data_IF_145834450176
#
_entry.id   IF_145834450176
#
_cell.length_a   1.000
_cell.length_b   1.000
_cell.length_c   1.000
_cell.angle_alpha   90.00
_cell.angle_beta   90.00
_cell.angle_gamma   90.00
#
_symmetry.space_group_name_H-M   'P 1'
#
loop_
_entity.id
_entity.type
_entity.pdbx_description
1 polymer ?
#
# COMPACT_ATOMS: atom_id res chain seq x y z
N UNK A 1 -4.78 -10.65 -16.63
CA UNK A 1 -4.15 -12.21 -16.04
C UNK A 1 -4.77 -11.95 -14.72
N UNK A 2 -5.19 -12.52 -14.12
CA UNK A 2 -4.92 -12.34 -12.56
C UNK A 2 -3.15 -11.97 -11.42
N UNK A 3 -3.42 -11.01 -11.11
CA UNK A 3 -1.80 -11.03 -10.08
C UNK A 3 -1.56 -11.62 -9.56
N UNK A 4 -2.53 -12.27 -8.56
CA UNK A 4 -2.50 -13.62 -7.62
C UNK A 4 -3.03 -14.23 -8.13
N UNK A 5 -2.33 -15.46 -8.21
CA UNK A 5 -2.82 -17.13 -8.54
C UNK A 5 -3.45 -17.53 -6.98
N UNK A 6 -3.86 -18.51 -7.66
CA UNK A 6 -5.26 -19.46 -6.00
C UNK A 6 -4.60 -19.63 -5.10
N UNK A 7 -3.15 -20.07 -5.51
CA UNK A 7 -2.48 -20.63 -4.62
C UNK A 7 -1.63 -19.69 -3.30
N UNK A 8 -1.74 -18.70 -4.10
CA UNK A 8 -1.12 -17.33 -3.32
C UNK A 8 -2.16 -16.51 -2.67
N UNK A 9 -3.15 -16.61 -3.22
CA UNK A 9 -4.58 -16.05 -2.22
C UNK A 9 -4.66 -16.81 -1.49
N UNK A 10 -4.67 -18.37 -1.44
CA UNK A 10 -4.96 -18.72 -0.26
C UNK A 10 -3.43 -18.71 1.22
N UNK A 11 -2.54 -19.03 0.51
CA UNK A 11 -1.43 -18.49 1.36
C UNK A 11 -1.40 -17.22 2.27
N UNK A 12 -1.78 -16.38 1.06
CA UNK A 12 -1.81 -14.69 2.00
C UNK A 12 -3.07 -14.94 3.13
N UNK A 13 -4.01 -15.64 2.45
CA UNK A 13 -5.16 -15.87 3.85
C UNK A 13 -5.03 -16.46 5.07
N UNK A 14 -4.04 -16.99 4.59
CA UNK A 14 -3.36 -18.34 6.25
C UNK A 14 -2.74 -17.66 6.52
N UNK A 15 -1.88 -17.05 5.54
CA UNK A 15 -0.49 -15.89 6.52
C UNK A 15 -1.45 -14.89 7.51
N UNK A 16 -1.94 -13.86 7.10
CA UNK A 16 -2.89 -12.67 7.32
C UNK A 16 -3.97 -13.36 8.80
N UNK A 17 -4.17 -14.74 8.72
CA UNK A 17 -5.56 -15.34 9.79
C UNK A 17 -4.72 -15.59 10.75
N UNK A 18 -3.09 -15.99 11.24
CA UNK A 18 -2.17 -15.95 11.84
C UNK A 18 -1.47 -15.14 12.52
N UNK A 19 -1.70 -14.46 11.92
CA UNK A 19 -0.08 -12.79 11.80
C UNK A 19 -1.14 -11.17 11.85
N UNK A 20 -2.22 -10.99 11.54
CA UNK A 20 -3.16 -10.02 12.20
C UNK A 20 -3.44 -9.37 13.07
N UNK A 21 -3.22 -8.71 14.09
CA UNK A 21 -3.93 -8.66 15.31
C UNK A 21 -4.82 -6.91 15.05
N UNK A 22 -4.35 -6.04 15.35
CA UNK A 22 -5.09 -4.81 14.57
C UNK A 22 -5.31 -4.16 13.47
N UNK A 23 -6.60 -3.76 13.31
CA UNK A 23 -7.04 -3.64 11.96
C UNK A 23 -6.02 -2.42 10.96
N UNK A 24 -6.11 -2.44 10.11
CA UNK A 24 -4.99 -1.10 8.89
C UNK A 24 -5.74 -0.58 8.12
N UNK A 25 -5.47 0.74 7.83
CA UNK A 25 -6.62 1.42 6.55
C UNK A 25 -4.87 1.23 5.27
N UNK A 26 -6.16 0.48 4.54
CA UNK A 26 -5.03 0.43 2.67
C UNK A 26 -5.82 1.19 2.23
N UNK A 27 -5.01 2.52 1.72
CA UNK A 27 -5.64 3.21 0.55
C UNK A 27 -5.23 3.38 -0.82
N UNK A 28 -5.87 2.94 -1.38
CA UNK A 28 -4.90 2.65 -3.35
C UNK A 28 -5.66 4.24 -3.75
N UNK A 29 -4.85 4.92 -4.16
CA UNK A 29 -4.77 5.91 -4.74
C UNK A 29 -4.63 5.70 -6.83
N UNK A 30 -5.93 5.49 -7.33
CA UNK A 30 -6.16 5.31 -8.68
C UNK A 30 -6.35 6.43 -9.66
N UNK A 31 -6.72 5.83 -11.27
CA UNK A 31 -7.15 6.65 -12.04
C UNK A 31 -7.77 5.65 -13.02
N UNK A 32 -9.00 6.06 -13.61
CA UNK A 32 -9.55 5.12 -14.76
C UNK A 32 -8.63 5.47 -15.48
N UNK A 33 -8.27 3.65 -16.19
CA UNK A 33 -7.36 4.07 -17.56
C UNK A 33 -8.70 4.50 -18.58
N UNK A 34 -7.93 5.53 -19.76
CA UNK A 34 -8.79 5.66 -20.87
C UNK A 34 -7.66 4.85 -21.78
N UNK A 35 -8.45 3.36 -21.72
CA UNK A 35 -7.93 2.15 -22.19
C UNK A 35 -6.54 2.59 -23.45
N UNK A 36 -6.19 1.56 -23.21
CA UNK A 36 -4.27 1.48 -23.52
C UNK A 36 -3.75 2.61 -24.82
N UNK A 37 -4.55 3.54 -24.88
CA UNK A 37 -4.41 5.01 -25.64
C UNK A 37 -3.48 5.62 -24.55
N UNK A 38 -2.45 5.75 -24.97
CA UNK A 38 -1.42 7.22 -24.33
C UNK A 38 -2.05 8.48 -24.96
N UNK A 39 -3.17 9.22 -24.37
CA UNK A 39 -3.72 10.31 -25.26
C UNK A 39 -2.12 11.94 -24.84
N UNK A 40 -2.18 12.24 -25.44
CA UNK A 40 -1.49 13.19 -25.35
C UNK A 40 -1.83 14.26 -23.99
N UNK A 41 -0.59 14.30 -22.86
CA UNK A 41 -1.50 14.39 -21.70
C UNK A 41 -0.96 13.89 -20.33
N UNK A 42 -0.88 12.52 -20.81
CA UNK A 42 -0.41 11.89 -19.67
C UNK A 42 -1.99 11.59 -18.97
N UNK A 43 -2.54 11.23 -19.33
CA UNK A 43 -4.18 10.96 -18.42
C UNK A 43 -4.44 9.34 -18.36
N UNK A 44 -3.51 8.57 -18.92
CA UNK A 44 -3.86 6.94 -18.43
C UNK A 44 -3.06 6.61 -17.35
N UNK A 45 -3.29 5.62 -17.10
CA UNK A 45 -2.24 4.77 -15.95
C UNK A 45 -2.58 3.25 -15.84
N UNK A 46 -1.57 2.72 -16.90
CA UNK A 46 -1.13 1.59 -17.49
C UNK A 46 -1.62 0.09 -16.29
N UNK A 47 -1.07 0.49 -15.34
CA UNK A 47 -0.93 -0.47 -14.09
C UNK A 47 -2.17 -0.25 -12.79
N UNK A 48 -2.91 0.95 -13.19
CA UNK A 48 -3.93 1.15 -11.68
C UNK A 48 -5.12 -0.12 -11.82
N UNK A 49 -5.50 -1.04 -13.38
CA UNK A 49 -6.13 -1.57 -12.84
C UNK A 49 -5.60 -2.93 -12.42
N UNK A 50 -4.09 -3.31 -12.09
CA UNK A 50 -3.53 -3.97 -11.49
C UNK A 50 -3.04 -4.11 -10.36
N UNK A 51 -3.04 -2.66 -9.96
CA UNK A 51 -2.80 -2.13 -8.65
C UNK A 51 -4.32 -2.08 -8.08
N UNK A 52 -5.52 -1.96 -8.63
CA UNK A 52 -6.87 -2.64 -7.92
C UNK A 52 -7.10 -4.00 -7.61
N UNK A 53 -6.83 -4.85 -8.50
CA UNK A 53 -6.66 -6.21 -8.22
C UNK A 53 -5.86 -6.62 -7.27
N UNK A 54 -4.63 -5.75 -6.84
CA UNK A 54 -4.00 -6.53 -5.97
C UNK A 54 -4.61 -6.07 -4.90
N UNK A 55 -4.86 -4.72 -4.46
CA UNK A 55 -5.18 -4.57 -3.26
C UNK A 55 -6.88 -5.05 -2.78
N UNK A 56 -7.84 -5.59 -4.25
CA UNK A 56 -8.75 -5.93 -3.47
C UNK A 56 -8.19 -6.83 -2.85
N UNK A 57 -7.26 -8.21 -3.59
CA UNK A 57 -6.81 -9.28 -3.28
C UNK A 57 -6.78 -9.26 -1.84
N UNK A 58 -5.92 -8.20 -1.38
CA UNK A 58 -5.36 -7.99 0.51
C UNK A 58 -6.78 -7.85 0.79
N UNK A 59 -7.23 -6.97 0.80
CA UNK A 59 -8.44 -6.71 1.54
C UNK A 59 -9.09 -7.70 1.52
N UNK A 60 -9.02 -8.60 0.41
CA UNK A 60 -10.49 -10.34 0.75
C UNK A 60 -9.40 -10.97 0.98
N UNK A 61 -8.12 -11.20 1.79
CA UNK A 61 -7.54 -11.76 1.83
C UNK A 61 -7.75 -11.84 3.84
N UNK A 62 -8.00 -10.66 4.35
CA UNK A 62 -8.48 -10.61 5.74
C UNK A 62 -9.60 -8.88 6.00
N UNK A 63 -10.80 -9.69 5.76
CA UNK A 63 -11.70 -8.42 4.85
C UNK A 63 -12.35 -7.45 6.47
N UNK A 64 -11.65 -8.64 7.75
CA UNK A 64 -11.99 -7.87 9.05
C UNK A 64 -10.75 -6.98 9.43
N UNK A 65 -9.94 -7.10 9.00
CA UNK A 65 -8.37 -6.36 9.51
C UNK A 65 -7.82 -5.91 8.30
N UNK A 66 -7.99 -5.55 7.25
CA UNK A 66 -7.98 -4.91 5.87
C UNK A 66 -8.99 -3.72 5.63
N UNK A 67 -9.00 -2.61 5.73
CA UNK A 67 -9.83 -1.93 5.74
C UNK A 67 -9.33 -1.03 3.87
N UNK A 68 -9.93 -1.53 2.74
CA UNK A 68 -9.56 -0.70 1.79
C UNK A 68 -10.55 0.27 1.60
N UNK A 69 -10.06 1.08 1.17
CA UNK A 69 -10.35 2.50 0.65
C UNK A 69 -9.62 2.80 -0.81
N UNK A 70 -10.86 2.83 -2.09
CA UNK A 70 -10.16 3.23 -3.58
C UNK A 70 -10.58 4.64 -3.75
N UNK A 71 -9.54 5.41 -4.20
CA UNK A 71 -10.00 7.21 -4.53
C UNK A 71 -9.10 7.50 -5.65
N UNK A 72 -10.74 7.71 -6.61
CA UNK A 72 -10.07 8.16 -7.88
C UNK A 72 -9.25 9.79 -7.95
N UNK A 73 -8.24 9.95 -8.56
CA UNK A 73 -7.80 11.37 -8.35
C UNK A 73 -8.47 11.56 -9.90
N UNK A 74 -9.02 11.56 -11.04
CA UNK A 74 -9.54 11.94 -12.43
C UNK A 74 -10.94 12.92 -11.46
N UNK A 75 -11.17 12.14 -10.50
CA UNK A 75 -12.46 13.11 -9.89
C UNK A 75 -11.95 13.75 -8.68
N UNK A 76 -11.13 14.09 -8.67
CA UNK A 76 -10.55 15.09 -7.15
C UNK A 76 -9.29 15.44 -7.80
N UNK A 77 -9.62 17.23 -8.54
CA UNK A 77 -8.77 17.86 -9.19
C UNK A 77 -7.45 18.34 -7.96
N UNK A 78 -7.95 18.80 -6.79
CA UNK A 78 -7.13 19.18 -5.98
C UNK A 78 -6.33 18.02 -5.26
N UNK A 79 -6.09 16.63 -5.56
CA UNK A 79 -5.33 15.68 -5.58
C UNK A 79 -4.38 15.47 -6.56
N UNK A 80 -3.24 16.13 -6.69
CA UNK A 80 -1.91 15.70 -7.36
C UNK A 80 -0.87 15.03 -6.77
N UNK A 81 -1.49 13.53 -6.92
CA UNK A 81 -0.86 12.41 -6.30
C UNK A 81 -0.22 11.69 -7.62
N UNK A 82 0.97 10.66 -7.28
CA UNK A 82 1.31 9.67 -8.35
C UNK A 82 0.46 8.51 -7.81
N UNK A 83 0.05 8.02 -9.32
CA UNK A 83 -0.91 6.77 -9.37
C UNK A 83 -0.26 5.91 -10.51
N UNK A 84 -0.39 4.44 -10.22
CA UNK A 84 -0.87 3.96 -8.97
C UNK A 84 -0.40 4.53 -7.57
N UNK A 85 -0.55 4.63 -6.65
CA UNK A 85 0.05 4.77 -5.55
C UNK A 85 -1.16 4.10 -4.06
N UNK A 86 -0.10 3.11 -3.37
CA UNK A 86 -0.72 2.55 -2.74
C UNK A 86 -0.22 3.08 -0.98
N UNK A 87 -0.83 3.50 -0.18
CA UNK A 87 -0.94 3.83 1.54
C UNK A 87 -1.31 2.76 2.41
N UNK A 88 -0.23 2.75 3.40
CA UNK A 88 -0.71 1.94 4.39
C UNK A 88 -0.93 2.70 5.91
N UNK A 89 -1.41 2.65 6.11
CA UNK A 89 -1.54 3.12 8.02
C UNK A 89 -2.18 2.17 9.09
N UNK A 90 -2.10 1.94 10.31
CA UNK A 90 -3.23 1.71 11.59
C UNK A 90 -4.18 2.34 11.55
N UNK A 91 -5.70 1.39 11.63
CA UNK A 91 -6.63 2.17 11.64
C UNK A 91 -7.13 2.21 12.59
N UNK A 92 -6.36 2.88 14.08
CA UNK A 92 -6.16 3.54 15.27
C UNK A 92 -5.46 4.23 15.63
N UNK A 93 -4.30 4.19 14.38
CA UNK A 93 -3.55 5.53 14.73
C UNK A 93 -4.24 6.75 14.25
N UNK A 94 -3.91 8.24 14.98
CA UNK A 94 -4.12 9.67 14.32
C UNK A 94 -4.02 9.71 12.93
N UNK A 95 -5.14 9.35 12.35
CA UNK A 95 -4.74 9.98 10.42
C UNK A 95 -4.29 11.59 10.96
N UNK A 96 -3.20 11.49 11.03
CA UNK A 96 -2.29 13.05 10.49
C UNK A 96 -2.89 13.34 8.71
N UNK A 97 -2.82 14.42 9.14
CA UNK A 97 -3.36 15.09 7.33
C UNK A 97 -2.09 14.33 6.82
N UNK A 98 -2.32 13.56 5.90
CA UNK A 98 -1.43 13.13 4.74
C UNK A 98 -1.58 12.06 4.27
N UNK A 99 -2.37 10.95 4.77
CA UNK A 99 -2.05 9.76 4.66
C UNK A 99 -1.23 8.60 5.39
N UNK A 100 -0.99 7.63 5.19
CA UNK A 100 -0.55 6.36 6.05
C UNK A 100 1.29 6.60 5.82
N UNK A 101 1.74 6.19 6.95
CA UNK A 101 3.11 6.86 6.84
C UNK A 101 3.97 5.74 5.74
N UNK A 102 3.50 4.61 5.59
CA UNK A 102 4.22 4.13 4.03
C UNK A 102 3.61 3.72 2.92
N UNK A 103 4.32 4.21 2.17
CA UNK A 103 3.58 4.15 0.54
C UNK A 103 4.11 3.83 -0.10
N UNK A 104 3.77 3.06 -1.41
CA UNK A 104 4.05 2.46 -2.67
C UNK A 104 3.43 3.64 -3.82
N UNK A 105 5.14 4.30 -4.36
CA UNK A 105 4.72 4.99 -5.83
C UNK A 105 4.69 3.95 -7.01
N UNK A 106 3.76 3.32 -8.00
CA UNK A 106 4.18 2.21 -8.74
C UNK A 106 2.88 1.24 -8.22
N UNK A 107 2.87 -0.02 -8.92
CA UNK A 107 2.78 -1.47 -8.64
C UNK A 107 3.49 -2.11 -7.94
N UNK A 108 2.95 -2.43 -6.88
CA UNK A 108 4.27 -3.33 -5.95
C UNK A 108 4.03 -5.26 -5.78
N UNK A 109 4.41 -5.13 -7.41
CA UNK A 109 4.25 -6.30 -7.71
C UNK A 109 5.82 -7.31 -7.97
N UNK A 110 5.64 -8.48 -8.00
CA UNK A 110 7.19 -9.26 -8.28
C UNK A 110 7.40 -9.70 -7.02
N UNK A 111 9.09 -9.37 -6.50
CA UNK A 111 9.49 -9.64 -4.96
C UNK A 111 9.28 -8.50 -4.43
N UNK A 112 8.39 -7.33 -4.81
CA UNK A 112 7.98 -6.22 -4.35
C UNK A 112 6.76 -6.15 -3.33
N UNK A 113 5.86 -7.43 -4.00
CA UNK A 113 4.66 -8.34 -3.03
C UNK A 113 4.65 -8.56 -1.99
N UNK A 114 5.86 -8.60 -2.15
CA UNK A 114 6.34 -9.77 -0.17
C UNK A 114 6.55 -8.18 0.58
N UNK A 115 6.99 -7.32 0.24
CA UNK A 115 7.58 -5.95 0.88
C UNK A 115 6.04 -5.58 1.55
N UNK A 116 4.82 -5.19 0.56
CA UNK A 116 3.47 -4.70 0.99
C UNK A 116 2.77 -5.89 2.17
N UNK A 117 3.02 -6.90 2.01
CA UNK A 117 2.70 -8.04 3.31
C UNK A 117 3.31 -8.01 4.19
N UNK A 118 4.60 -7.84 4.59
CA UNK A 118 5.23 -8.11 5.47
C UNK A 118 5.42 -6.09 6.19
N UNK A 119 5.18 -5.33 5.36
CA UNK A 119 4.63 -4.09 5.89
C UNK A 119 2.90 -4.21 6.59
N UNK A 120 2.33 -4.70 6.04
CA UNK A 120 0.88 -5.23 6.74
C UNK A 120 1.01 -5.40 7.86
N UNK A 121 1.52 -6.69 7.78
CA UNK A 121 1.84 -7.64 9.34
C UNK A 121 2.54 -6.45 10.56
N UNK A 122 3.25 -5.95 10.33
CA UNK A 122 4.05 -4.99 11.15
C UNK A 122 3.27 -3.71 11.77
N UNK A 123 2.47 -3.04 10.72
CA UNK A 123 1.52 -1.99 11.10
C UNK A 123 0.31 -2.95 11.94
N UNK A 124 -0.07 -3.99 11.56
CA UNK A 124 -1.03 -4.73 12.24
C UNK A 124 -0.69 -4.66 13.65
N UNK A 125 0.47 -5.25 13.50
CA UNK A 125 1.35 -5.82 14.95
C UNK A 125 1.62 -4.49 15.83
N UNK A 126 1.67 -3.65 15.40
CA UNK A 126 2.22 -2.72 16.23
C UNK A 126 4.41 -2.81 16.48
N UNK A 127 4.52 -4.18 15.37
CA UNK A 127 5.82 -4.03 15.79
C UNK A 127 7.00 -3.07 14.42
N UNK A 128 7.92 -2.83 14.57
CA UNK A 128 9.04 -2.29 13.80
C UNK A 128 10.08 -3.10 13.58
N UNK A 129 10.23 -4.11 14.66
CA UNK A 129 11.86 -4.85 14.78
C UNK A 129 12.75 -4.15 14.37
N UNK A 130 13.11 -3.16 14.57
CA UNK A 130 14.38 -2.53 15.02
C UNK A 130 14.80 -3.12 16.25
N UNK A 131 16.29 -2.57 16.64
CA UNK A 131 16.39 -2.63 17.80
C UNK A 131 16.74 -1.31 18.79
N UNK A 132 16.46 -1.29 20.29
CA UNK A 132 16.55 -0.49 20.74
C UNK A 132 17.44 0.92 20.93
N UNK A 133 18.52 0.54 20.46
CA UNK A 133 19.63 1.57 20.30
C UNK A 133 19.10 2.38 18.77
N UNK A 134 18.43 1.53 18.27
CA UNK A 134 18.36 2.48 16.55
C UNK A 134 16.68 3.36 17.40
N UNK A 135 15.49 2.81 17.84
CA UNK A 135 14.39 3.34 18.09
C UNK A 135 15.30 4.66 19.08
N UNK A 136 15.93 4.74 20.01
CA UNK A 136 16.53 5.34 20.76
C UNK A 136 17.14 6.44 19.70
N UNK A 137 18.13 6.36 19.10
CA UNK A 137 18.79 7.40 18.05
C UNK A 137 17.52 8.11 17.10
N UNK A 138 16.55 7.06 16.42
CA UNK A 138 15.25 7.66 15.66
C UNK A 138 14.67 9.00 16.69
N UNK A 139 14.48 8.46 18.10
CA UNK A 139 13.86 10.00 19.34
C UNK A 139 14.40 11.29 19.15
N UNK A 140 15.83 10.90 18.75
CA UNK A 140 16.35 12.47 18.88
C UNK A 140 16.49 13.31 17.33
N UNK A 141 15.87 12.79 16.37
CA UNK A 141 15.26 13.34 15.39
C UNK A 141 14.19 14.82 15.71
N UNK A 142 14.90 15.46 14.94
CA UNK A 142 13.75 17.08 15.50
C UNK A 142 13.31 17.83 14.34
N UNK A 143 13.60 17.07 13.17
CA UNK A 143 12.95 17.53 11.54
C UNK A 143 12.41 16.54 10.78
N UNK A 144 11.00 16.79 10.37
CA UNK A 144 10.48 15.70 9.52
C UNK A 144 11.44 14.97 8.62
N UNK A 145 11.56 13.94 8.51
CA UNK A 145 12.40 12.85 7.54
C UNK A 145 11.32 11.98 6.39
N UNK A 146 11.94 12.20 5.06
CA UNK A 146 11.21 11.15 4.40
C UNK A 146 12.26 10.14 3.39
N UNK A 147 12.12 9.19 3.70
CA UNK A 147 12.82 8.42 3.58
C UNK A 147 12.11 7.49 1.89
N UNK A 148 12.91 7.50 0.81
CA UNK A 148 12.46 7.79 -0.37
C UNK A 148 13.29 5.96 -0.67
N UNK A 149 12.64 4.74 -1.07
CA UNK A 149 12.92 4.25 -1.58
C UNK A 149 12.78 3.83 -2.98
N UNK A 150 14.04 3.24 -3.99
CA UNK A 150 13.70 3.41 -5.62
C UNK A 150 14.22 1.76 -5.76
N UNK A 151 12.86 1.02 -5.92
CA UNK A 151 13.09 -0.64 -6.30
C UNK A 151 12.62 -0.94 -7.85
N UNK A 152 13.14 -2.14 -8.30
CA UNK A 152 12.28 -2.71 -8.83
C UNK A 152 11.55 -3.56 -8.97
N UNK A 153 10.20 -4.44 -9.99
CA UNK A 153 9.73 -5.58 -9.13
C UNK A 153 10.55 -6.96 -9.61
N UNK A 154 11.73 -6.98 -10.62
CA UNK A 154 12.58 -7.81 -10.78
C UNK A 154 13.91 -7.22 -10.68
#
# INVERSE_FOLDING_TARGET
MAILNEQLKEQLKRRFTERLHDPVQLTLYTRPGSGRLILPGGLGCATCGDARELAEDLAAAAPEQVQLEVVDVSARTELERPVPSLTLAAANGEANEGGGRLGWQGLPAGYEFATVVDAIERVSRGEHGLADATVDALCELTEPVELMVFATPT
#
